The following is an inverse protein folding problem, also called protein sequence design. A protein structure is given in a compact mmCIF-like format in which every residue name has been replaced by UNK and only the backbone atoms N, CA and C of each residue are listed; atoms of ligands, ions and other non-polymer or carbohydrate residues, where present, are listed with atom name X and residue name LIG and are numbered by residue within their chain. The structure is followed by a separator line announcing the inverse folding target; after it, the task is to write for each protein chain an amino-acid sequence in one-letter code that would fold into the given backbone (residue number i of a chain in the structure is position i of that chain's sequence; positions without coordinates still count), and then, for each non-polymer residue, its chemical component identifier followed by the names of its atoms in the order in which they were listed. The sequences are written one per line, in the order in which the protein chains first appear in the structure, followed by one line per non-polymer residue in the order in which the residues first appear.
data_IF_956061076951
#
_entry.id   IF_956061076951
#
_cell.length_a   1.000
_cell.length_b   1.000
_cell.length_c   1.000
_cell.angle_alpha   90.00
_cell.angle_beta   90.00
_cell.angle_gamma   90.00
#
_symmetry.space_group_name_H-M   'P 1'
#
loop_
_entity.id
_entity.type
_entity.pdbx_description
1 polymer ?
#
# COMPACT_ATOMS: atom_id res chain seq x y z
N UNK A 1 31.49 15.22 -7.70
CA UNK A 1 30.59 15.67 -6.93
C UNK A 1 30.34 16.97 -8.12
N UNK A 2 29.16 15.96 -8.84
CA UNK A 2 28.38 17.48 -10.06
C UNK A 2 27.17 16.59 -10.46
N UNK A 3 26.30 16.44 -9.26
CA UNK A 3 24.78 16.43 -9.73
C UNK A 3 23.53 17.17 -8.84
N UNK A 4 24.17 18.20 -8.58
CA UNK A 4 22.81 18.89 -8.16
C UNK A 4 22.64 20.23 -8.74
N UNK A 5 23.35 20.86 -9.62
CA UNK A 5 23.41 22.05 -10.42
C UNK A 5 22.51 21.94 -11.74
N UNK A 6 22.26 20.42 -12.01
CA UNK A 6 21.48 20.71 -13.44
C UNK A 6 19.98 20.21 -13.42
N UNK A 7 19.67 20.29 -12.01
CA UNK A 7 17.58 20.17 -11.93
C UNK A 7 17.03 20.98 -11.88
N UNK A 8 17.50 22.27 -12.06
CA UNK A 8 16.71 23.94 -11.85
C UNK A 8 17.59 24.90 -12.94
N UNK A 9 17.31 24.32 -13.84
CA UNK A 9 17.56 25.25 -15.26
C UNK A 9 16.53 26.19 -15.23
N UNK A 10 16.22 28.00 -14.19
CA UNK A 10 15.54 28.59 -14.04
C UNK A 10 14.59 28.75 -15.47
N UNK A 11 15.02 28.54 -16.62
CA UNK A 11 14.51 28.59 -18.01
C UNK A 11 13.63 27.25 -18.40
N UNK A 12 13.42 26.58 -17.72
CA UNK A 12 12.38 25.31 -18.05
C UNK A 12 11.19 25.58 -17.37
N UNK A 13 10.91 26.35 -16.43
CA UNK A 13 9.86 26.33 -15.48
C UNK A 13 9.05 27.89 -16.56
N UNK A 14 9.68 28.24 -17.56
CA UNK A 14 8.85 29.80 -18.00
C UNK A 14 8.55 29.42 -19.04
N UNK A 15 8.81 28.06 -19.76
CA UNK A 15 8.37 27.56 -21.17
C UNK A 15 7.45 26.40 -20.95
N UNK A 16 7.40 25.96 -19.85
CA UNK A 16 6.32 24.64 -19.85
C UNK A 16 4.89 24.90 -19.97
N UNK A 17 4.40 24.09 -20.73
CA UNK A 17 2.85 24.06 -20.49
C UNK A 17 2.37 24.22 -19.27
N UNK A 18 1.20 24.87 -18.68
CA UNK A 18 0.37 24.91 -17.82
C UNK A 18 0.20 22.75 -17.45
N UNK A 19 -0.65 22.35 -18.61
CA UNK A 19 -0.77 20.96 -18.58
C UNK A 19 0.30 20.26 -18.21
N UNK A 20 1.21 20.22 -18.63
CA UNK A 20 2.91 19.68 -18.48
C UNK A 20 3.51 19.72 -16.73
N UNK A 21 3.29 21.32 -16.35
CA UNK A 21 3.57 21.88 -15.02
C UNK A 21 2.71 21.04 -13.83
N UNK A 22 1.36 21.23 -14.34
CA UNK A 22 0.08 20.16 -13.27
C UNK A 22 0.34 18.87 -13.42
N UNK A 23 0.61 18.17 -14.35
CA UNK A 23 0.04 16.47 -14.82
C UNK A 23 1.73 15.62 -14.20
N UNK A 24 2.83 16.28 -14.22
CA UNK A 24 4.19 16.13 -14.51
C UNK A 24 4.78 16.24 -13.28
N UNK A 25 4.03 17.33 -12.12
CA UNK A 25 4.93 17.73 -10.92
C UNK A 25 4.23 18.18 -10.09
N UNK A 26 2.68 19.05 -10.03
CA UNK A 26 2.29 19.22 -9.33
C UNK A 26 1.32 17.67 -8.98
N UNK A 27 0.61 16.98 -9.76
CA UNK A 27 0.22 15.55 -9.55
C UNK A 27 0.81 14.68 -8.82
N UNK A 28 1.76 14.13 -8.96
CA UNK A 28 2.94 13.39 -8.25
C UNK A 28 3.52 13.60 -7.26
N UNK A 29 3.73 15.29 -7.07
CA UNK A 29 3.84 15.83 -5.58
C UNK A 29 3.13 15.39 -4.80
N UNK A 30 1.62 16.18 -4.99
CA UNK A 30 0.45 16.02 -4.32
C UNK A 30 0.29 14.27 -4.10
N UNK A 31 0.65 13.68 -4.80
CA UNK A 31 0.70 12.08 -4.69
C UNK A 31 1.62 11.63 -3.30
N UNK A 32 2.70 11.50 -3.93
CA UNK A 32 3.42 12.12 -2.87
C UNK A 32 3.02 12.02 -1.42
N UNK A 33 2.44 13.60 -1.04
CA UNK A 33 2.06 13.77 0.16
C UNK A 33 0.65 12.72 0.90
N UNK A 34 -0.11 12.50 0.02
CA UNK A 34 -1.14 11.88 0.21
C UNK A 34 -0.56 10.35 0.56
N UNK A 35 0.22 9.72 -0.11
CA UNK A 35 0.79 8.66 0.14
C UNK A 35 1.47 8.78 1.52
N UNK A 36 2.38 9.75 1.82
CA UNK A 36 3.12 9.28 3.34
C UNK A 36 1.85 9.93 4.24
N UNK A 37 1.03 10.54 4.42
CA UNK A 37 -0.70 10.73 4.99
C UNK A 37 -1.28 9.28 5.02
N UNK A 38 -1.04 8.46 4.14
CA UNK A 38 -1.82 6.43 4.07
C UNK A 38 -0.59 5.78 5.16
N UNK A 39 0.49 6.06 4.65
CA UNK A 39 1.68 5.59 5.48
C UNK A 39 1.22 5.43 7.02
N UNK A 40 1.46 6.77 7.42
CA UNK A 40 1.05 7.14 8.78
C UNK A 40 -0.31 7.15 9.36
N UNK A 41 -1.44 6.37 8.65
CA UNK A 41 -2.51 6.23 9.40
C UNK A 41 -2.75 4.64 10.23
N UNK A 42 -1.84 4.21 10.38
CA UNK A 42 -1.92 2.75 10.95
C UNK A 42 -0.49 2.98 12.28
N UNK A 43 -0.05 4.35 12.13
CA UNK A 43 1.04 4.75 13.15
C UNK A 43 0.21 4.68 14.45
N UNK A 44 -0.99 4.95 14.67
CA UNK A 44 -1.80 5.14 16.19
C UNK A 44 -1.67 4.08 16.69
N UNK A 45 -2.40 3.14 16.13
CA UNK A 45 -2.35 1.70 16.38
C UNK A 45 -1.26 0.73 16.67
N UNK A 46 -0.37 1.09 15.67
CA UNK A 46 1.10 0.15 16.70
C UNK A 46 1.81 1.05 18.07
N UNK A 47 1.87 2.30 17.85
CA UNK A 47 2.22 3.11 19.28
C UNK A 47 0.99 2.39 20.24
N UNK A 48 -0.14 2.47 19.86
CA UNK A 48 -0.88 1.66 20.96
C UNK A 48 -0.83 0.22 21.67
N UNK A 49 0.14 -0.84 20.33
CA UNK A 49 0.66 -1.89 20.60
C UNK A 49 1.66 -2.11 21.17
N UNK A 50 2.37 -0.92 21.05
CA UNK A 50 3.94 -0.81 21.38
C UNK A 50 3.81 -0.58 23.10
N UNK A 51 2.93 0.47 23.22
CA UNK A 51 2.62 1.37 25.22
C UNK A 51 1.84 -0.33 25.41
N UNK A 52 0.75 -0.90 25.15
CA UNK A 52 0.09 -1.85 25.85
C UNK A 52 0.81 -3.13 25.70
N UNK A 53 2.32 -3.32 24.99
CA UNK A 53 2.91 -5.03 24.78
C UNK A 53 2.13 -5.69 24.58
N UNK A 54 0.88 -5.48 24.10
CA UNK A 54 -0.32 -6.54 23.20
C UNK A 54 -0.47 -6.16 21.68
N UNK A 55 -0.75 -6.82 20.85
CA UNK A 55 -0.84 -7.28 19.64
C UNK A 55 -2.50 -6.95 19.73
N UNK A 56 -2.82 -7.81 20.49
CA UNK A 56 -4.73 -7.23 20.22
C UNK A 56 -5.33 -8.01 18.89
N UNK A 57 -6.07 -7.22 18.28
CA UNK A 57 -6.77 -7.73 17.15
C UNK A 57 -6.04 -7.00 15.94
N UNK A 58 -4.79 -6.67 15.93
CA UNK A 58 -4.26 -5.68 14.87
C UNK A 58 -4.06 -6.62 13.93
N UNK A 59 -4.00 -7.26 12.77
CA UNK A 59 -3.37 -7.70 11.71
C UNK A 59 -2.40 -7.02 11.26
N UNK A 60 -0.81 -8.04 11.31
CA UNK A 60 0.17 -7.51 11.34
C UNK A 60 0.57 -7.42 9.90
N UNK A 61 0.33 -8.22 8.85
CA UNK A 61 0.52 -8.98 7.66
C UNK A 61 0.46 -7.88 6.63
N UNK A 62 -0.42 -6.81 6.61
CA UNK A 62 -0.66 -5.44 6.04
C UNK A 62 1.02 -4.84 6.04
N UNK A 63 1.60 -4.52 7.17
CA UNK A 63 2.77 -3.94 7.35
C UNK A 63 3.99 -4.39 6.90
N UNK A 64 3.79 -5.88 6.66
CA UNK A 64 4.52 -6.40 5.89
C UNK A 64 4.38 -6.60 4.05
N UNK A 65 3.30 -6.39 3.60
CA UNK A 65 3.13 -5.78 2.55
C UNK A 65 3.26 -4.12 2.17
N UNK A 66 3.12 -3.41 2.56
CA UNK A 66 3.82 -1.94 2.93
C UNK A 66 5.09 -2.55 2.50
N UNK A 67 6.37 -2.89 3.28
CA UNK A 67 7.57 -2.78 3.29
C UNK A 67 7.34 -3.28 1.72
N UNK A 68 7.21 -4.59 1.35
CA UNK A 68 7.35 -5.31 -0.24
C UNK A 68 6.66 -4.57 -1.32
N UNK A 69 5.67 -3.58 -1.38
CA UNK A 69 5.30 -2.49 -2.15
C UNK A 69 6.21 -1.73 -2.30
N UNK A 70 6.66 -0.95 -1.45
CA UNK A 70 7.45 0.47 -1.19
C UNK A 70 9.09 -0.11 -1.55
N UNK A 71 9.53 -1.35 -1.54
CA UNK A 71 10.59 -1.74 -2.01
C UNK A 71 10.77 -2.49 -3.46
N UNK A 72 9.83 -2.43 -4.06
CA UNK A 72 9.23 -3.14 -5.22
C UNK A 72 9.37 -1.18 -6.11
N UNK A 73 8.55 -0.85 -5.45
CA UNK A 73 8.39 0.74 -6.39
C UNK A 73 10.03 1.73 -6.34
N UNK A 74 10.45 1.03 -5.30
CA UNK A 74 11.28 1.80 -5.49
C UNK A 74 12.83 1.67 -6.27
N UNK A 75 12.63 -0.13 -6.36
CA UNK A 75 13.45 -0.81 -7.28
C UNK A 75 13.10 -0.03 -8.39
N UNK A 76 11.93 0.33 -8.81
CA UNK A 76 11.17 0.75 -10.29
C UNK A 76 11.66 1.92 -10.16
N UNK A 77 11.39 3.03 -8.99
CA UNK A 77 11.72 4.57 -9.45
C UNK A 77 13.44 4.24 -9.63
N UNK A 78 13.88 3.69 -9.05
CA UNK A 78 15.51 3.69 -9.66
C UNK A 78 15.91 3.23 -10.35
N UNK A 79 15.80 2.12 -11.49
CA UNK A 79 15.96 1.69 -12.68
C UNK A 79 15.57 2.81 -13.63
N UNK A 80 13.99 3.55 -13.48
CA UNK A 80 13.92 4.30 -14.54
C UNK A 80 13.99 6.31 -14.47
N UNK A 81 14.75 6.23 -12.94
CA UNK A 81 15.27 7.45 -12.30
C UNK A 81 13.98 8.39 -12.37
N UNK A 82 13.20 7.75 -11.82
CA UNK A 82 11.79 8.85 -11.51
C UNK A 82 12.00 9.10 -9.89
N UNK A 83 12.07 10.30 -9.77
CA UNK A 83 12.13 11.23 -8.48
C UNK A 83 10.73 11.14 -7.38
N UNK A 84 9.60 11.37 -8.14
CA UNK A 84 8.23 11.40 -7.49
C UNK A 84 8.17 9.78 -7.06
N UNK A 85 8.20 8.50 -7.88
CA UNK A 85 7.78 7.24 -7.33
C UNK A 85 8.54 6.88 -6.46
N UNK A 86 9.95 7.68 -6.16
CA UNK A 86 11.48 7.11 -5.42
C UNK A 86 10.54 8.15 -3.88
N UNK A 87 9.95 9.08 -4.08
CA UNK A 87 9.51 10.15 -2.92
C UNK A 87 8.79 9.40 -2.47
N UNK A 88 7.85 8.84 -3.13
CA UNK A 88 6.55 8.69 -2.56
C UNK A 88 6.45 7.34 -2.01
N UNK A 89 7.73 6.36 -1.88
CA UNK A 89 7.64 4.82 -1.26
C UNK A 89 8.51 4.87 -0.08
N UNK A 90 9.53 5.81 -0.42
CA UNK A 90 10.81 6.17 0.70
C UNK A 90 10.46 6.14 2.42
N UNK A 91 9.10 6.88 2.37
CA UNK A 91 9.00 7.10 3.75
C UNK A 91 7.95 5.80 3.91
N UNK A 92 7.17 5.09 2.98
CA UNK A 92 6.59 4.15 3.11
C UNK A 92 7.40 3.26 3.66
N UNK A 93 8.21 2.78 3.26
CA UNK A 93 9.38 1.77 3.66
C UNK A 93 9.87 2.17 4.77
N UNK A 94 10.58 2.97 5.16
CA UNK A 94 11.13 3.34 6.92
C UNK A 94 9.81 2.98 7.53
N UNK A 95 8.69 4.02 7.57
CA UNK A 95 7.35 3.59 8.51
C UNK A 95 6.99 2.25 8.32
N UNK A 96 6.96 1.32 7.26
CA UNK A 96 6.33 0.07 7.22
C UNK A 96 7.58 -1.03 7.94
N UNK A 97 9.01 -0.60 8.17
CA UNK A 97 10.00 -1.25 8.43
C UNK A 97 10.02 -1.40 10.20
N UNK A 98 9.53 0.01 10.59
CA UNK A 98 9.72 0.91 12.25
C UNK A 98 8.00 0.02 12.97
N UNK A 99 6.81 -0.50 11.90
CA UNK A 99 5.66 -0.57 12.06
C UNK A 99 5.48 -2.11 12.35
N UNK A 100 6.18 -2.77 11.23
CA UNK A 100 6.57 -4.37 11.80
C UNK A 100 7.33 -4.98 12.54
N UNK A 101 8.71 -4.27 12.84
CA UNK A 101 9.15 -4.83 14.09
C UNK A 101 8.29 -4.19 14.99
N UNK A 102 7.80 -3.06 15.37
CA UNK A 102 6.92 -2.84 16.47
C UNK A 102 5.81 -4.06 16.74
N UNK A 103 5.40 -4.53 15.59
CA UNK A 103 4.27 -4.92 15.93
C UNK A 103 4.77 -6.87 15.96
N UNK A 104 6.06 -7.19 15.41
CA UNK A 104 6.30 -8.32 14.98
C UNK A 104 6.91 -8.71 17.07
N UNK A 105 7.01 -8.00 17.68
CA UNK A 105 7.57 -8.32 19.20
C UNK A 105 6.71 -8.33 20.05
N UNK A 106 5.37 -8.53 19.26
CA UNK A 106 3.96 -9.02 20.51
C UNK A 106 3.14 -9.68 19.80
N UNK A 107 3.22 -10.18 18.52
CA UNK A 107 2.78 -11.12 17.68
C UNK A 107 2.47 -12.66 18.18
N UNK A 108 2.05 -13.34 18.35
CA UNK A 108 1.64 -15.10 18.48
C UNK A 108 2.97 -15.50 17.42
N UNK A 109 3.32 -16.88 17.96
CA UNK A 109 4.04 -17.29 16.89
C UNK A 109 3.54 -17.64 15.45
N UNK A 110 2.09 -18.05 15.17
CA UNK A 110 1.52 -18.39 14.00
C UNK A 110 1.38 -16.93 13.19
N UNK A 111 1.23 -15.97 13.56
CA UNK A 111 1.45 -14.72 12.83
C UNK A 111 2.98 -14.55 12.68
N UNK A 112 3.62 -14.58 13.25
CA UNK A 112 5.08 -14.05 13.15
C UNK A 112 5.31 -15.38 11.89
N UNK A 113 5.58 -16.34 12.52
CA UNK A 113 5.86 -17.10 11.33
C UNK A 113 5.07 -16.58 9.88
N UNK A 114 4.22 -16.37 9.72
CA UNK A 114 3.33 -15.76 8.29
C UNK A 114 4.08 -14.30 8.13
N UNK A 115 4.00 -13.24 8.83
CA UNK A 115 5.36 -12.22 8.97
C UNK A 115 6.76 -12.46 8.35
N UNK A 116 7.42 -13.63 8.19
CA UNK A 116 8.61 -13.74 8.37
C UNK A 116 8.22 -14.54 6.80
N UNK A 117 7.63 -15.51 6.63
CA UNK A 117 7.42 -16.34 5.17
C UNK A 117 7.08 -14.86 4.14
N UNK A 118 5.83 -13.95 4.47
CA UNK A 118 5.76 -13.27 3.64
C UNK A 118 7.49 -12.42 3.37
N UNK A 119 7.52 -12.00 4.48
CA UNK A 119 8.97 -10.60 4.02
C UNK A 119 10.27 -11.68 3.30
N UNK A 120 10.33 -13.01 3.69
CA UNK A 120 11.60 -14.03 2.86
C UNK A 120 11.21 -13.98 1.14
N UNK A 121 9.78 -14.26 0.98
CA UNK A 121 8.88 -14.54 -0.28
C UNK A 121 9.18 -13.35 -0.98
N UNK A 122 9.07 -12.32 -0.53
CA UNK A 122 8.59 -10.46 -1.20
C UNK A 122 10.41 -10.58 -1.40
N UNK A 123 11.49 -10.65 -0.45
CA UNK A 123 12.29 -10.09 -0.08
C UNK A 123 13.62 -10.93 -1.37
N UNK A 124 12.97 -12.30 -1.45
CA UNK A 124 13.62 -13.08 -2.46
C UNK A 124 13.38 -12.91 -3.73
N UNK A 125 11.94 -12.35 -4.31
CA UNK A 125 11.49 -12.16 -5.14
C UNK A 125 12.33 -10.82 -5.81
N UNK A 126 12.30 -9.97 -4.88
CA UNK A 126 12.65 -8.30 -5.70
C UNK A 126 14.33 -8.05 -5.37
N UNK A 127 14.57 -8.65 -4.67
CA UNK A 127 16.35 -8.60 -4.50
C UNK A 127 16.43 -9.53 -5.86
N UNK A 128 16.03 -10.64 -6.28
CA UNK A 128 16.51 -11.85 -7.35
C UNK A 128 15.95 -10.60 -8.82
N UNK A 129 14.59 -9.64 -8.57
CA UNK A 129 15.04 -9.00 -10.18
C UNK A 129 15.88 -7.93 -9.93
N UNK A 130 16.23 -7.47 -8.90
CA UNK A 130 17.82 -6.24 -8.68
C UNK A 130 18.42 -7.05 -8.84
N UNK A 131 19.54 -8.13 -8.47
CA UNK A 131 20.35 -8.70 -9.47
C UNK A 131 20.26 -9.15 -10.76
N UNK A 132 19.22 -9.62 -11.45
CA UNK A 132 19.14 -10.12 -12.59
C UNK A 132 19.06 -9.11 -13.48
N UNK A 133 18.72 -7.56 -12.90
CA UNK A 133 18.92 -5.97 -13.70
C UNK A 133 20.36 -5.69 -13.58
N UNK A 134 20.92 -5.96 -12.26
CA UNK A 134 22.00 -5.52 -12.29
C UNK A 134 23.25 -6.30 -12.41
N UNK A 135 22.98 -7.80 -13.09
CA UNK A 135 24.12 -8.98 -13.51
C UNK A 135 23.88 -9.14 -14.95
N UNK A 136 22.71 -9.44 -15.53
CA UNK A 136 22.14 -9.85 -16.83
C UNK A 136 21.81 -8.57 -17.69
N UNK A 137 21.08 -7.53 -17.09
CA UNK A 137 20.00 -6.91 -18.33
C UNK A 137 21.21 -5.35 -18.65
N UNK A 138 21.59 -5.56 -20.29
CA UNK A 138 22.58 -4.47 -20.60
C UNK A 138 21.45 -3.55 -20.86
N UNK A 139 20.18 -3.60 -21.56
CA UNK A 139 19.09 -2.48 -22.22
C UNK A 139 18.20 -2.28 -21.07
N UNK A 140 18.25 -0.90 -20.64
CA UNK A 140 17.40 -0.05 -19.58
C UNK A 140 15.84 -0.53 -19.79
N UNK A 141 15.64 -0.50 -21.29
CA UNK A 141 14.01 -0.97 -21.36
C UNK A 141 13.65 -2.45 -20.80
N UNK A 142 14.53 -3.24 -20.92
CA UNK A 142 14.75 -5.15 -20.40
C UNK A 142 14.57 -4.40 -18.68
N UNK A 143 15.49 -3.29 -17.86
CA UNK A 143 15.33 -3.08 -16.81
C UNK A 143 14.43 -2.95 -16.36
N UNK A 144 13.52 -2.09 -17.13
CA UNK A 144 12.57 -1.58 -16.68
C UNK A 144 11.14 -2.05 -16.51
N UNK A 145 11.19 -2.99 -17.51
CA UNK A 145 10.34 -4.19 -17.38
C UNK A 145 10.26 -5.37 -16.91
N UNK A 146 11.49 -5.21 -16.36
CA UNK A 146 11.73 -6.65 -15.17
C UNK A 146 10.98 -5.54 -13.36
N UNK A 147 11.73 -4.44 -13.67
CA UNK A 147 11.02 -4.15 -12.51
C UNK A 147 9.64 -3.64 -12.20
N UNK A 148 8.84 -3.53 -13.42
CA UNK A 148 7.60 -3.18 -13.77
C UNK A 148 6.66 -3.86 -13.23
N UNK A 149 7.20 -5.29 -14.07
CA UNK A 149 6.20 -6.69 -13.37
C UNK A 149 6.80 -7.08 -12.04
N UNK A 150 7.56 -7.05 -11.82
CA UNK A 150 7.81 -6.79 -10.41
C UNK A 150 6.76 -6.02 -9.59
N UNK A 151 7.17 -4.83 -9.77
CA UNK A 151 6.10 -3.70 -8.56
C UNK A 151 5.09 -3.99 -9.01
N UNK A 152 4.12 -4.55 -10.12
CA UNK A 152 2.74 -4.65 -10.43
C UNK A 152 2.28 -5.69 -9.53
N UNK A 153 3.01 -6.86 -9.90
CA UNK A 153 2.81 -8.13 -9.05
C UNK A 153 2.53 -8.38 -7.36
N UNK A 154 3.52 -7.53 -6.97
CA UNK A 154 3.72 -7.38 -5.28
C UNK A 154 2.48 -6.30 -4.97
N UNK A 155 2.36 -5.14 -6.30
CA UNK A 155 0.85 -4.49 -5.94
C UNK A 155 -0.60 -5.28 -5.87
N UNK A 156 -0.39 -6.03 -6.54
CA UNK A 156 -1.85 -6.93 -7.11
C UNK A 156 -1.93 -7.65 -5.70
N UNK A 157 -0.56 -8.84 -5.36
CA UNK A 157 -1.17 -9.06 -4.02
C UNK A 157 -1.10 -8.45 -2.92
N UNK A 158 -0.83 -7.21 -2.75
CA UNK A 158 -0.64 -6.08 -1.45
C UNK A 158 -2.92 -5.78 -1.59
N UNK A 159 -3.19 -5.90 -3.30
CA UNK A 159 -4.64 -5.47 -2.79
C UNK A 159 -5.58 -6.86 -3.03
N UNK A 160 -4.63 -7.77 -2.25
CA UNK A 160 -5.71 -8.64 -1.83
C UNK A 160 -6.33 -8.22 -0.79
N UNK A 161 -6.33 -7.70 0.20
CA UNK A 161 -6.72 -7.34 1.70
C UNK A 161 -7.66 -6.40 1.47
N UNK A 162 -7.74 -5.45 0.45
CA UNK A 162 -8.75 -4.49 0.06
C UNK A 162 -9.92 -5.03 -0.72
N UNK A 163 -9.55 -6.35 -1.33
CA UNK A 163 -10.31 -6.60 -2.27
C UNK A 163 -11.34 -7.78 -1.20
N UNK A 164 -11.00 -8.07 -0.17
CA UNK A 164 -11.09 -9.24 0.55
C UNK A 164 -12.33 -8.47 1.76
N UNK A 165 -12.02 -7.34 2.09
CA UNK A 165 -12.80 -6.22 2.64
C UNK A 165 -14.17 -5.67 2.01
N UNK A 166 -13.74 -5.48 0.93
CA UNK A 166 -14.79 -5.01 -0.09
C UNK A 166 -16.42 -6.08 -0.28
N UNK A 167 -15.46 -7.33 -0.76
CA UNK A 167 -16.74 -8.76 -0.46
C UNK A 167 -17.57 -8.89 0.71
N UNK A 168 -16.95 -8.94 2.14
CA UNK A 168 -17.10 -8.84 3.42
C UNK A 168 -18.15 -7.78 3.93
N UNK A 169 -18.07 -6.47 3.19
CA UNK A 169 -19.18 -5.57 3.29
C UNK A 169 -20.01 -5.84 2.58
N UNK A 170 -20.10 -6.44 1.81
CA UNK A 170 -21.25 -6.73 0.56
C UNK A 170 -21.71 -7.71 0.76
N UNK A 171 -21.58 -9.04 1.44
CA UNK A 171 -21.74 -10.05 2.02
C UNK A 171 -22.66 -9.84 3.69
N UNK A 172 -21.87 -8.96 4.46
CA UNK A 172 -22.40 -8.27 5.78
C UNK A 172 -23.48 -7.68 5.54
N UNK A 173 -23.84 -6.91 4.65
CA UNK A 173 -24.38 -5.32 3.92
C UNK A 173 -23.91 -4.59 4.89
N UNK A 174 -23.21 -4.28 5.40
CA UNK A 174 -22.17 -3.40 6.63
C UNK A 174 -20.62 -2.64 6.23
N UNK A 175 -20.74 -1.19 6.23
CA UNK A 175 -18.84 -0.65 6.24
C UNK A 175 -18.84 -0.42 7.45
N UNK A 176 -18.90 -1.46 7.73
CA UNK A 176 -17.96 -1.25 9.42
C UNK A 176 -16.33 -1.22 9.35
N UNK A 177 -16.43 -1.81 8.86
CA UNK A 177 -14.48 -1.96 8.35
C UNK A 177 -14.07 -1.03 7.05
N UNK A 178 -15.01 -0.33 6.58
CA UNK A 178 -14.41 0.61 5.51
C UNK A 178 -14.24 2.13 6.57
N UNK A 179 -13.26 2.91 5.97
CA UNK A 179 -12.88 4.12 6.80
C UNK A 179 -13.28 5.28 5.73
N UNK A 180 -14.14 6.10 5.92
CA UNK A 180 -14.30 7.04 4.52
C UNK A 180 -13.15 7.87 4.05
N UNK A 181 -12.31 9.11 5.29
CA UNK A 181 -11.17 9.44 4.91
C UNK A 181 -10.15 9.07 4.11
N UNK A 182 -9.44 7.41 4.69
CA UNK A 182 -8.69 6.58 3.90
C UNK A 182 -9.50 6.08 2.63
N UNK A 183 -10.74 5.89 2.41
CA UNK A 183 -11.17 5.59 0.76
C UNK A 183 -11.26 6.59 0.19
N UNK A 184 -11.32 8.09 0.62
CA UNK A 184 -11.31 8.99 -0.35
C UNK A 184 -9.73 9.22 -0.39
N UNK A 185 -8.43 9.33 0.39
CA UNK A 185 -7.32 9.71 0.09
C UNK A 185 -6.99 8.68 -0.74
N UNK A 186 -7.08 7.39 -0.83
CA UNK A 186 -6.79 6.50 -1.84
C UNK A 186 -6.91 6.93 -3.30
N UNK A 187 -8.82 6.88 -3.46
CA UNK A 187 -9.29 7.21 -4.64
C UNK A 187 -8.61 8.72 -5.42
N UNK A 188 -8.74 9.51 -4.64
CA UNK A 188 -7.40 10.55 -4.79
C UNK A 188 -6.00 10.46 -5.43
N UNK A 189 -5.23 9.77 -4.68
CA UNK A 189 -4.01 9.76 -4.86
C UNK A 189 -3.71 8.55 -5.67
N UNK A 190 -4.48 7.87 -6.30
CA UNK A 190 -4.88 6.57 -7.48
C UNK A 190 -5.56 7.26 -8.51
N UNK A 191 -6.11 8.56 -8.06
CA UNK A 191 -6.19 9.85 -9.68
C UNK A 191 -4.89 10.21 -9.79
N UNK A 192 -4.44 11.12 -8.57
CA UNK A 192 -2.97 11.42 -9.08
C UNK A 192 -2.27 11.00 -9.78
N UNK A 193 -1.78 9.64 -9.44
CA UNK A 193 -0.61 8.85 -10.33
C UNK A 193 -1.23 7.91 -11.50
N UNK A 194 -2.25 8.15 -11.72
CA UNK A 194 -3.21 7.97 -13.21
C UNK A 194 -2.55 8.90 -13.65
N UNK A 195 -3.18 9.99 -13.26
CA UNK A 195 -2.55 11.23 -14.38
C UNK A 195 -1.31 11.56 -14.58
N UNK A 196 -0.07 11.24 -13.57
CA UNK A 196 1.07 11.42 -13.81
C UNK A 196 1.43 10.50 -14.83
N UNK A 197 1.12 9.07 -14.20
CA UNK A 197 1.71 7.72 -15.34
C UNK A 197 1.10 8.04 -16.97
N UNK A 198 0.28 8.72 -17.50
CA UNK A 198 -0.39 8.99 -18.71
C UNK A 198 0.37 10.17 -19.10
N UNK A 199 0.93 11.29 -18.07
CA UNK A 199 1.48 12.30 -18.71
C UNK A 199 2.88 11.77 -18.89
N UNK A 200 3.91 11.06 -18.39
CA UNK A 200 4.85 10.21 -18.85
C UNK A 200 4.77 9.10 -19.83
N UNK A 201 3.39 8.46 -19.75
CA UNK A 201 3.44 7.70 -20.91
C UNK A 201 3.99 5.95 -20.23
N UNK A 202 3.51 6.10 -19.06
CA UNK A 202 4.42 4.97 -18.14
C UNK A 202 2.94 4.09 -17.82
N UNK A 203 3.03 2.97 -18.23
CA UNK A 203 1.30 2.20 -18.37
C UNK A 203 2.29 1.38 -16.82
N UNK A 204 2.97 1.01 -16.49
CA UNK A 204 3.16 0.21 -14.97
C UNK A 204 2.75 0.82 -14.14
N UNK A 205 2.74 2.70 -13.96
CA UNK A 205 2.09 3.45 -12.86
C UNK A 205 0.71 3.73 -13.26
N UNK A 206 0.40 4.22 -14.51
CA UNK A 206 -0.76 4.15 -14.84
C UNK A 206 -1.83 3.06 -14.32
N UNK A 207 -1.47 2.28 -15.11
CA UNK A 207 -2.25 0.97 -15.12
C UNK A 207 -3.30 0.44 -13.60
N UNK A 208 -1.91 0.16 -12.80
CA UNK A 208 -2.41 -0.89 -11.58
C UNK A 208 -3.24 0.30 -10.36
N UNK A 209 -2.84 1.55 -10.82
CA UNK A 209 -3.54 3.29 -10.04
C UNK A 209 -4.98 3.28 -10.72
N UNK A 210 -5.21 2.84 -11.85
CA UNK A 210 -6.48 3.11 -12.48
C UNK A 210 -7.41 2.24 -11.07
N UNK A 211 -6.90 0.38 -11.51
CA UNK A 211 -6.96 -0.47 -10.78
C UNK A 211 -7.78 0.11 -9.24
N UNK A 212 -6.73 0.85 -8.31
CA UNK A 212 -6.52 1.08 -7.25
C UNK A 212 -7.96 2.21 -7.06
N UNK A 213 -7.50 3.25 -7.56
CA UNK A 213 -8.58 4.40 -7.58
C UNK A 213 -10.14 3.99 -7.75
N UNK A 214 -10.12 2.26 -8.72
CA UNK A 214 -11.51 1.94 -9.04
C UNK A 214 -12.10 1.13 -7.44
N UNK A 215 -11.29 0.50 -7.01
CA UNK A 215 -11.42 0.21 -5.65
C UNK A 215 -11.98 1.55 -4.34
N UNK A 216 -10.93 2.28 -4.32
CA UNK A 216 -11.46 3.19 -3.70
C UNK A 216 -12.94 4.01 -4.41
N UNK A 217 -13.17 3.97 -5.37
CA UNK A 217 -14.36 4.49 -5.71
C UNK A 217 -15.52 3.70 -5.05
N UNK A 218 -15.38 2.19 -5.79
CA UNK A 218 -16.03 0.89 -5.25
C UNK A 218 -16.38 1.44 -3.66
N UNK A 219 -15.13 1.51 -2.67
CA UNK A 219 -15.37 1.53 -1.14
C UNK A 219 -16.18 2.50 -0.82
N UNK A 220 -15.73 4.02 -1.74
CA UNK A 220 -16.83 4.90 -1.53
C UNK A 220 -18.14 4.85 -1.35
N UNK A 221 -19.09 4.20 -2.69
CA UNK A 221 -20.26 3.69 -2.99
C UNK A 221 -20.77 2.86 -1.92
N UNK A 222 -20.07 1.77 -1.76
CA UNK A 222 -20.33 0.54 -0.28
C UNK A 222 -20.59 1.28 1.04
N UNK A 223 -19.56 2.54 1.41
CA UNK A 223 -20.05 3.50 2.58
C UNK A 223 -21.00 3.94 2.26
N UNK A 224 -21.57 4.71 0.97
CA UNK A 224 -22.93 5.27 1.13
C UNK A 224 -24.13 4.14 0.95
N UNK A 225 -23.91 3.76 0.11
CA UNK A 225 -25.00 2.23 0.33
C UNK A 225 -25.59 1.46 1.34
N UNK A 226 -24.05 1.45 2.00
CA UNK A 226 -24.21 0.34 3.69
C UNK A 226 -23.88 1.38 4.84
N UNK A 227 -25.20 1.00 5.47
CA UNK A 227 -24.46 2.20 7.02
C UNK A 227 -23.72 0.93 7.60
N UNK A 228 -23.28 1.50 8.31
CA UNK A 228 -21.79 0.32 9.40
C UNK A 228 -22.91 0.42 10.62
N UNK A 229 -23.17 -1.19 10.59
CA UNK A 229 -23.87 -1.86 11.47
C UNK A 229 -23.52 -1.58 12.65
N UNK A 230 -23.92 -1.06 14.04
CA UNK A 230 -23.25 -0.89 15.27
C UNK A 230 -22.80 -2.28 15.81
N UNK A 231 -21.61 -2.55 16.18
CA UNK A 231 -20.97 -3.91 16.61
C UNK A 231 -21.89 -3.57 18.28
N UNK A 232 -22.70 -4.84 18.73
CA UNK A 232 -22.61 -4.91 19.86
C UNK A 232 -21.27 -4.79 20.77
N UNK A 233 -21.65 -3.78 21.54
CA UNK A 233 -20.89 -3.00 22.75
C UNK A 233 -19.83 -4.00 22.78
N UNK A 234 -18.63 -4.21 22.44
CA UNK A 234 -17.18 -4.67 22.63
C UNK A 234 -16.28 -3.84 22.59
N UNK A 235 -15.48 -3.51 23.69
CA UNK A 235 -14.82 -2.54 23.74
C UNK A 235 -14.06 -1.39 22.47
N UNK A 236 -13.64 -0.46 22.64
CA UNK A 236 -13.12 0.16 21.38
C UNK A 236 -11.90 -0.14 21.30
N UNK A 237 -11.07 -0.09 19.78
CA UNK A 237 -10.20 -0.59 18.73
C UNK A 237 -10.53 0.51 17.87
N UNK A 238 -9.40 1.32 17.21
CA UNK A 238 -9.52 2.32 16.14
C UNK A 238 -9.55 1.61 15.06
N UNK A 239 -10.35 1.84 14.21
CA UNK A 239 -10.14 1.34 12.74
C UNK A 239 -8.73 1.12 11.82
N UNK A 240 -8.14 -0.07 11.81
CA UNK A 240 -6.87 0.04 11.44
C UNK A 240 -7.66 -0.71 9.61
N UNK A 241 -7.54 0.02 8.34
CA UNK A 241 -7.69 -0.21 7.60
C UNK A 241 -6.95 -1.21 6.98
N UNK A 242 -7.71 -2.60 6.31
CA UNK A 242 -7.66 -3.34 5.72
C UNK A 242 -6.81 -4.92 6.46
N UNK A 243 -7.48 -5.14 7.37
CA UNK A 243 -7.48 -7.00 7.48
C UNK A 243 -8.48 -7.72 8.28
N UNK A 244 -9.67 -7.65 8.00
CA UNK A 244 -10.78 -8.94 8.68
C UNK A 244 -10.04 -10.02 8.54
N UNK A 245 -10.17 -10.52 9.56
CA UNK A 245 -9.64 -12.03 9.94
C UNK A 245 -11.01 -12.87 10.08
N UNK A 246 -11.26 -13.91 8.81
CA UNK A 246 -12.73 -14.89 9.22
C UNK A 246 -12.60 -15.36 10.65
N UNK A 247 -12.61 -15.20 12.05
CA UNK A 247 -13.28 -15.95 13.28
C UNK A 247 -13.91 -17.70 12.28
N UNK A 248 -13.28 -18.07 13.05
CA UNK A 248 -13.77 -19.69 12.67
C UNK A 248 -14.25 -19.83 14.18
N UNK A 249 -15.79 -20.09 14.21
CA UNK A 249 -16.41 -20.49 15.64
C UNK A 249 -16.69 -22.28 15.43
N UNK A 250 -15.87 -22.87 16.26
CA UNK A 250 -15.91 -24.51 16.06
C UNK A 250 -17.53 -24.48 16.69
N UNK A 251 -18.35 -25.57 15.77
CA UNK A 251 -19.78 -25.88 16.05
C UNK A 251 -19.30 -26.72 17.49
N UNK A 252 -20.23 -25.87 18.49
CA UNK A 252 -20.60 -26.54 19.40
C UNK A 252 -21.28 -28.17 19.27
N UNK A 253 -20.56 -29.03 19.51
CA UNK A 253 -21.60 -30.10 19.90
C UNK A 253 -22.38 -29.87 20.57
N UNK A 254 -23.41 -30.28 20.78
CA UNK A 254 -24.66 -30.27 21.68
C UNK A 254 -24.44 -31.57 22.11
N UNK A 255 -24.35 -31.63 24.05
CA UNK A 255 -25.00 -33.19 24.56
C UNK A 255 -25.76 -34.36 23.85
N UNK A 256 -25.30 -35.47 24.66
CA UNK A 256 -26.09 -36.52 24.26
C UNK A 256 -25.14 -37.72 25.87
N UNK A 257 -26.12 -37.48 27.09
CA UNK A 257 -26.05 -38.52 27.90
C UNK A 257 -26.52 -39.93 27.72
N UNK A 258 -25.13 -40.85 28.17
CA UNK A 258 -25.23 -41.80 29.05
C UNK A 258 -24.18 -42.61 29.06
#
# INVERSE_FOLDING_TARGET
MAPLRLLLDDDDFDDMDFKELLLKHIAPGLGCIIAFLMFVSPLKAVLQVRASKHLGDLNPLPLVAIIANCTAWLLYGCVNADPYVILANEPGLLLGVFMTISCYAFADIKARDLMLKALLFFTLLISGAGIAIALFVEKDSTASLIAGYTAVFVLLCYYGAPLSTLAEVVRCRSSASLHWPISVMNTVNGLLWVAYGTAVHDMFIAAPNAVGATFGLLQLALIHCYPPKKAAVGNGAAASGGAAAAEYEPLQGGGGTA
#
